data_IF_134229422453
#
_entry.id   IF_134229422453
#
_cell.length_a   1.000
_cell.length_b   1.000
_cell.length_c   1.000
_cell.angle_alpha   90.00
_cell.angle_beta   90.00
_cell.angle_gamma   90.00
#
_symmetry.space_group_name_H-M   'P 1'
#
loop_
_entity.id
_entity.type
_entity.pdbx_description
1 polymer ?
#
# COMPACT_ATOMS: atom_id res chain seq x y z
N UNK A 1 7.47 -2.29 -3.80
CA UNK A 1 6.76 -0.78 -4.70
C UNK A 1 7.83 0.13 -5.36
N UNK A 2 8.86 0.26 -5.47
CA UNK A 2 9.61 0.92 -6.18
C UNK A 2 10.16 0.52 -7.62
N UNK A 3 10.40 1.07 -8.54
CA UNK A 3 10.42 1.06 -9.99
C UNK A 3 11.77 0.74 -9.70
N UNK A 4 12.37 -0.55 -10.38
CA UNK A 4 14.29 -0.89 -10.57
C UNK A 4 15.03 0.20 -10.74
N UNK A 5 14.50 1.12 -11.77
CA UNK A 5 15.37 1.96 -11.60
C UNK A 5 16.45 3.48 -10.33
N UNK A 6 14.49 3.60 -9.55
CA UNK A 6 15.44 3.65 -8.57
C UNK A 6 16.57 3.10 -7.57
N UNK A 7 16.60 1.66 -7.91
CA UNK A 7 17.82 1.07 -7.71
C UNK A 7 18.96 0.79 -8.19
N UNK A 8 18.55 0.70 -10.02
CA UNK A 8 19.70 1.46 -10.42
C UNK A 8 20.65 2.49 -10.42
N UNK A 9 19.87 3.54 -9.78
CA UNK A 9 20.18 4.80 -9.45
C UNK A 9 21.27 4.79 -8.51
N UNK A 10 20.54 4.69 -7.06
CA UNK A 10 21.41 4.62 -5.90
C UNK A 10 22.78 3.45 -6.25
N UNK A 11 22.75 2.44 -6.81
CA UNK A 11 23.86 1.62 -7.65
C UNK A 11 24.88 2.12 -8.36
N UNK A 12 24.46 3.41 -9.24
CA UNK A 12 25.25 3.80 -9.88
C UNK A 12 26.12 5.13 -9.06
N UNK A 13 25.13 6.08 -8.52
CA UNK A 13 25.38 6.87 -7.68
C UNK A 13 26.65 6.34 -6.19
N UNK A 14 26.51 5.67 -5.84
CA UNK A 14 27.19 4.81 -4.72
C UNK A 14 28.65 4.84 -5.29
N UNK A 15 28.31 3.97 -6.42
CA UNK A 15 29.96 3.98 -7.13
C UNK A 15 30.22 4.76 -7.23
N UNK A 16 29.64 6.36 -8.30
CA UNK A 16 29.90 7.27 -8.38
C UNK A 16 30.87 8.03 -7.11
N UNK A 17 30.07 8.08 -6.59
CA UNK A 17 30.38 8.64 -4.86
C UNK A 17 31.64 7.81 -4.05
N UNK A 18 31.59 6.33 -4.56
CA UNK A 18 32.77 6.05 -3.98
C UNK A 18 34.20 5.51 -4.49
N UNK A 19 34.21 5.80 -5.96
CA UNK A 19 35.09 5.43 -6.75
C UNK A 19 35.29 4.32 -6.90
N UNK A 20 34.56 2.90 -6.78
CA UNK A 20 34.43 1.85 -6.62
C UNK A 20 33.82 1.30 -7.73
N UNK A 21 34.49 0.28 -8.67
CA UNK A 21 33.30 -0.17 -9.83
C UNK A 21 32.63 -1.55 -9.84
N UNK A 22 32.72 -1.71 -8.49
CA UNK A 22 31.72 -2.59 -7.81
C UNK A 22 30.49 -2.54 -7.43
N UNK A 23 29.10 -3.39 -7.10
CA UNK A 23 27.81 -2.78 -7.13
C UNK A 23 27.71 -1.94 -5.67
N UNK A 24 26.97 -1.18 -5.70
CA UNK A 24 26.74 -0.09 -4.95
C UNK A 24 28.72 0.52 -4.16
N UNK A 25 29.51 0.81 -4.88
CA UNK A 25 30.70 0.97 -4.86
C UNK A 25 31.02 0.04 -3.49
N UNK A 26 31.00 -1.18 -3.67
CA UNK A 26 31.22 -2.12 -2.70
C UNK A 26 30.93 -2.44 -1.45
N UNK A 27 29.63 -1.67 -1.06
CA UNK A 27 28.82 -1.55 -0.17
C UNK A 27 28.16 -2.77 0.63
N UNK A 28 27.65 -3.44 0.96
CA UNK A 28 26.77 -4.23 1.25
C UNK A 28 25.69 -3.94 1.55
N UNK A 29 23.83 -4.33 0.42
CA UNK A 29 22.85 -3.86 0.38
C UNK A 29 22.29 -5.05 1.05
N UNK A 30 21.42 -4.38 1.55
CA UNK A 30 20.16 -5.77 1.98
C UNK A 30 19.09 -5.29 1.34
N UNK A 31 18.30 -6.11 0.49
CA UNK A 31 16.95 -5.46 -0.16
C UNK A 31 15.57 -5.76 1.06
N UNK A 32 15.18 -5.64 1.79
CA UNK A 32 13.99 -5.91 2.85
C UNK A 32 12.45 -5.49 1.57
N UNK A 33 11.91 -6.87 1.89
CA UNK A 33 10.51 -7.03 1.20
C UNK A 33 9.43 -8.56 0.90
N UNK A 34 8.05 -8.37 0.97
CA UNK A 34 7.41 -9.50 0.65
C UNK A 34 7.39 -9.50 -1.00
N UNK A 35 8.14 -9.97 -2.02
CA UNK A 35 7.54 -9.86 -3.12
C UNK A 35 6.76 -10.37 -3.93
N UNK A 36 5.79 -10.62 -3.12
CA UNK A 36 4.03 -11.70 -3.53
C UNK A 36 2.95 -10.26 -3.26
N UNK A 37 4.00 -9.17 -2.97
CA UNK A 37 2.94 -7.99 -2.84
C UNK A 37 2.78 -7.33 -4.18
N UNK A 38 1.94 -6.14 -4.29
CA UNK A 38 2.19 -5.11 -5.32
C UNK A 38 2.97 -4.93 -6.16
N UNK A 39 2.69 -4.76 -7.42
CA UNK A 39 3.91 -4.50 -8.27
C UNK A 39 4.00 -3.00 -8.41
N UNK A 40 5.38 -2.30 -9.19
CA UNK A 40 5.67 -1.14 -8.90
C UNK A 40 4.04 -0.19 -9.57
N UNK A 41 4.32 0.90 -9.40
CA UNK A 41 3.28 1.70 -10.19
C UNK A 41 3.90 2.97 -11.14
N UNK A 42 3.17 1.89 -12.76
CA UNK A 42 4.06 3.05 -13.89
C UNK A 42 2.80 3.62 -14.27
N UNK A 43 2.42 5.00 -14.74
CA UNK A 43 1.71 5.85 -15.02
C UNK A 43 1.27 5.52 -15.89
N UNK A 44 0.00 5.53 -16.19
CA UNK A 44 -0.40 4.80 -17.54
C UNK A 44 0.48 3.82 -18.71
N UNK A 45 1.04 2.88 -17.80
CA UNK A 45 1.62 1.84 -18.50
C UNK A 45 1.43 1.01 -18.76
N UNK A 46 1.77 0.15 -20.03
CA UNK A 46 1.24 -1.23 -19.97
C UNK A 46 1.63 -2.58 -19.27
N UNK A 47 1.04 -3.23 -19.24
CA UNK A 47 1.41 -4.31 -18.21
C UNK A 47 2.72 -4.80 -18.23
N UNK A 48 3.30 -4.58 -19.88
CA UNK A 48 4.83 -5.42 -19.86
C UNK A 48 5.37 -4.26 -19.00
N UNK A 49 5.05 -3.19 -19.35
CA UNK A 49 6.41 -2.24 -18.77
C UNK A 49 6.36 -2.17 -16.71
N UNK A 50 5.03 -2.58 -16.43
CA UNK A 50 4.49 -2.75 -15.29
C UNK A 50 5.54 -4.06 -14.63
N UNK A 51 5.83 -5.07 -15.18
CA UNK A 51 6.45 -6.41 -15.26
C UNK A 51 7.87 -5.66 -15.08
N UNK A 52 8.54 -5.20 -16.30
CA UNK A 52 10.09 -4.44 -16.77
C UNK A 52 10.77 -3.69 -15.59
N UNK A 53 9.25 -2.88 -15.01
CA UNK A 53 9.52 -2.38 -13.71
C UNK A 53 9.61 -2.83 -12.28
N UNK A 54 9.69 -4.35 -12.30
CA UNK A 54 9.72 -4.85 -11.07
C UNK A 54 11.26 -4.96 -10.91
N UNK A 55 11.45 -5.52 -9.44
CA UNK A 55 13.06 -5.91 -8.89
C UNK A 55 13.51 -7.11 -9.39
N UNK A 56 12.76 -8.13 -10.07
CA UNK A 56 13.24 -9.12 -10.52
C UNK A 56 13.62 -8.62 -11.98
N UNK A 57 13.26 -7.74 -12.56
CA UNK A 57 14.42 -7.30 -13.79
C UNK A 57 14.94 -6.42 -13.98
N UNK A 58 16.13 -6.27 -12.71
CA UNK A 58 16.90 -5.12 -12.57
C UNK A 58 18.52 -6.55 -13.18
N UNK A 59 19.15 -6.04 -14.13
CA UNK A 59 19.90 -6.69 -14.89
C UNK A 59 21.15 -7.49 -13.66
N UNK A 60 21.24 -7.08 -12.22
CA UNK A 60 21.77 -7.05 -11.19
C UNK A 60 21.29 -8.59 -10.70
N UNK A 61 20.15 -8.97 -10.87
CA UNK A 61 19.25 -9.57 -10.05
C UNK A 61 20.00 -10.96 -9.68
N UNK A 62 20.76 -11.84 -10.71
CA UNK A 62 21.58 -12.69 -11.08
C UNK A 62 22.92 -12.88 -9.74
N UNK A 63 22.90 -12.06 -9.44
CA UNK A 63 24.35 -11.35 -8.10
C UNK A 63 23.70 -11.45 -6.92
N UNK A 64 22.10 -11.34 -7.00
CA UNK A 64 21.21 -11.09 -5.54
C UNK A 64 21.33 -12.52 -4.63
N UNK A 65 22.06 -13.28 -4.07
CA UNK A 65 21.64 -13.69 -2.90
C UNK A 65 19.87 -13.66 -2.02
N UNK A 66 18.90 -14.56 -2.51
CA UNK A 66 17.81 -14.46 -1.70
C UNK A 66 18.18 -15.09 -0.18
N UNK A 67 17.19 -14.01 1.02
CA UNK A 67 17.65 -14.70 1.92
C UNK A 67 15.98 -15.07 2.65
N UNK A 68 15.19 -16.26 2.61
CA UNK A 68 13.90 -16.40 3.65
C UNK A 68 14.06 -16.40 5.06
N UNK A 69 12.77 -15.70 5.41
CA UNK A 69 12.18 -15.72 6.36
C UNK A 69 11.22 -16.77 6.77
N UNK A 70 11.05 -17.47 7.47
CA UNK A 70 10.07 -18.49 7.19
C UNK A 70 8.90 -18.15 8.46
N UNK A 71 9.67 -18.12 9.56
CA UNK A 71 8.84 -17.52 10.90
C UNK A 71 8.08 -16.56 11.12
N UNK A 72 6.85 -16.22 10.85
CA UNK A 72 5.67 -15.69 10.73
C UNK A 72 5.65 -14.98 12.99
N UNK A 73 6.31 -13.77 13.22
CA UNK A 73 6.55 -13.35 14.23
C UNK A 73 5.15 -12.52 14.58
N UNK A 74 4.33 -12.39 13.52
CA UNK A 74 2.99 -11.60 14.21
C UNK A 74 2.33 -12.42 14.97
N UNK A 75 1.98 -13.79 14.58
CA UNK A 75 1.41 -14.89 15.05
C UNK A 75 1.41 -15.25 16.51
N UNK A 76 1.61 -13.90 17.66
CA UNK A 76 2.57 -14.20 19.00
C UNK A 76 0.97 -14.33 19.83
N UNK A 77 1.17 -15.40 20.44
CA UNK A 77 0.45 -16.10 20.67
C UNK A 77 -0.54 -17.43 20.03
N UNK A 78 0.03 -18.40 20.27
CA UNK A 78 -0.56 -20.07 19.46
C UNK A 78 -1.95 -19.53 19.61
N UNK A 79 -2.42 -18.90 18.73
CA UNK A 79 -4.39 -19.07 18.19
C UNK A 79 -4.83 -19.68 16.99
N UNK A 80 -4.98 -21.41 17.11
CA UNK A 80 -5.03 -22.35 16.00
C UNK A 80 -5.97 -21.45 14.94
N UNK A 81 -6.97 -20.33 14.81
CA UNK A 81 -7.52 -19.84 13.84
C UNK A 81 -6.73 -18.84 13.15
N UNK A 82 -6.19 -18.36 14.01
CA UNK A 82 -4.64 -17.20 13.57
C UNK A 82 -3.59 -18.09 12.75
N UNK A 83 -3.63 -19.06 13.21
CA UNK A 83 -2.42 -19.92 12.50
C UNK A 83 -2.94 -20.28 10.75
N UNK A 84 -4.31 -21.12 10.99
CA UNK A 84 -5.14 -21.57 9.83
C UNK A 84 -5.29 -20.06 8.91
N UNK A 85 -5.44 -18.75 9.34
CA UNK A 85 -5.85 -17.91 8.65
C UNK A 85 -4.05 -17.28 7.91
N UNK A 86 -3.26 -17.26 8.53
CA UNK A 86 -2.00 -17.10 7.92
C UNK A 86 -1.40 -17.79 6.65
N UNK A 87 -1.92 -19.34 7.36
CA UNK A 87 -1.47 -20.27 6.64
C UNK A 87 -2.41 -20.07 4.67
N UNK A 88 -3.73 -19.91 4.84
CA UNK A 88 -4.37 -19.55 3.75
C UNK A 88 -4.14 -18.66 3.25
N UNK A 89 -3.65 -17.39 3.81
CA UNK A 89 -2.87 -16.13 3.11
C UNK A 89 -1.96 -16.69 2.32
N UNK A 90 -0.88 -17.50 2.87
CA UNK A 90 0.27 -18.16 1.84
C UNK A 90 -0.19 -18.79 0.79
N UNK A 91 -1.35 -19.65 0.96
CA UNK A 91 -1.75 -20.64 0.17
C UNK A 91 -2.27 -19.80 -1.45
N UNK A 92 -2.96 -18.57 -1.09
CA UNK A 92 -2.90 -17.77 -2.02
C UNK A 92 -2.50 -16.75 -2.53
N UNK A 93 -0.97 -16.49 -1.67
CA UNK A 93 -0.14 -15.24 -2.55
C UNK A 93 0.53 -16.37 -3.20
N UNK A 94 0.79 -17.82 -2.71
CA UNK A 94 2.14 -18.43 -3.67
C UNK A 94 1.55 -19.19 -4.48
N UNK A 95 0.10 -19.52 -5.15
CA UNK A 95 -0.62 -20.08 -5.63
C UNK A 95 -2.09 -19.67 -6.33
N UNK A 96 -1.65 -18.05 -6.92
CA UNK A 96 -2.53 -17.24 -7.87
C UNK A 96 -3.95 -18.12 -8.54
N UNK A 97 -5.10 -17.89 -7.59
CA UNK A 97 -5.63 -18.43 -8.78
C UNK A 97 -6.89 -17.08 -9.44
N UNK A 98 -7.85 -17.71 -10.05
CA UNK A 98 -8.83 -17.08 -10.30
C UNK A 98 -10.14 -16.45 -9.50
N UNK A 99 -10.47 -17.23 -8.86
CA UNK A 99 -11.66 -17.27 -7.83
C UNK A 99 -11.38 -18.38 -6.88
N UNK A 100 -11.19 -17.15 -5.62
CA UNK A 100 -10.90 -17.78 -4.22
C UNK A 100 -11.63 -17.65 -3.55
N UNK A 101 -12.20 -18.76 -2.82
CA UNK A 101 -12.80 -19.04 -2.06
C UNK A 101 -12.65 -18.40 -0.71
N UNK A 102 -13.61 -17.71 0.12
CA UNK A 102 -13.48 -17.11 1.06
C UNK A 102 -13.31 -17.74 2.60
N UNK A 103 -13.14 -18.02 3.71
CA UNK A 103 -13.14 -18.76 4.57
C UNK A 103 -14.47 -18.09 5.29
N UNK A 104 -14.52 -19.02 6.16
CA UNK A 104 -15.89 -19.13 6.58
C UNK A 104 -16.00 -18.25 7.91
N UNK A 105 -14.63 -17.98 8.24
CA UNK A 105 -14.15 -16.85 9.34
C UNK A 105 -14.55 -15.30 9.10
N UNK A 106 -14.60 -15.29 7.32
CA UNK A 106 -14.91 -13.85 6.73
C UNK A 106 -16.04 -13.52 6.66
N UNK A 107 -16.66 -12.58 7.59
CA UNK A 107 -17.49 -12.26 7.66
C UNK A 107 -18.13 -11.53 6.55
N UNK A 108 -19.45 -11.53 5.35
CA UNK A 108 -19.83 -10.95 4.48
C UNK A 108 -20.68 -9.99 4.60
N UNK A 109 -20.53 -8.56 4.52
CA UNK A 109 -21.72 -7.59 5.14
C UNK A 109 -21.84 -7.13 3.68
N UNK A 110 -23.50 -6.97 3.37
CA UNK A 110 -24.85 -6.78 2.87
C UNK A 110 -24.42 -4.93 1.98
N UNK A 111 -24.23 -4.77 2.61
CA UNK A 111 -23.92 -3.05 2.33
C UNK A 111 -22.90 -2.43 3.00
N UNK A 112 -22.53 -0.97 2.69
CA UNK A 112 -20.92 -0.45 2.73
C UNK A 112 -21.16 -0.02 4.45
N UNK A 113 -22.40 0.53 4.40
CA UNK A 113 -23.08 1.23 6.09
C UNK A 113 -23.04 0.36 6.74
N UNK A 114 -23.47 -1.05 6.99
CA UNK A 114 -23.15 -2.55 7.79
C UNK A 114 -22.08 -2.51 7.95
N UNK A 115 -20.85 -2.69 6.83
CA UNK A 115 -19.23 -2.49 7.45
C UNK A 115 -19.22 -1.55 7.92
N UNK A 116 -19.50 -0.64 7.44
CA UNK A 116 -19.19 0.72 9.05
C UNK A 116 -19.43 0.73 10.40
N UNK A 117 -20.98 0.25 10.28
CA UNK A 117 -21.56 0.09 11.87
C UNK A 117 -21.05 -1.23 12.56
N UNK A 118 -20.40 -2.38 11.62
CA UNK A 118 -19.91 -3.34 12.09
C UNK A 118 -18.56 -3.81 12.94
N UNK A 119 -17.70 -2.15 12.45
CA UNK A 119 -16.48 -2.28 12.58
C UNK A 119 -16.28 -0.70 13.77
N UNK A 120 -17.14 0.27 13.43
CA UNK A 120 -17.57 1.53 13.75
C UNK A 120 -18.97 1.85 14.47
N UNK A 121 -19.25 0.49 15.37
CA UNK A 121 -20.64 0.70 16.10
C UNK A 121 -20.93 2.04 16.66
N UNK A 122 -22.01 2.56 16.87
CA UNK A 122 -22.57 3.78 17.70
C UNK A 122 -21.99 5.34 16.71
N UNK A 123 -21.23 5.44 15.70
CA UNK A 123 -20.87 6.59 15.39
C UNK A 123 -21.99 7.60 15.78
N UNK A 124 -23.08 7.40 15.16
CA UNK A 124 -24.38 8.28 16.12
C UNK A 124 -24.69 8.70 17.53
N UNK A 125 -23.70 8.41 18.32
CA UNK A 125 -23.63 8.50 19.88
C UNK A 125 -22.82 9.49 19.71
N UNK A 126 -23.32 10.84 20.57
CA UNK A 126 -22.05 11.75 21.25
C UNK A 126 -22.03 11.25 22.69
N UNK A 127 -20.60 10.10 22.56
CA UNK A 127 -20.11 9.57 23.93
C UNK A 127 -18.30 9.50 23.77
N UNK A 128 -17.84 10.10 25.06
CA UNK A 128 -16.52 9.72 24.93
C UNK A 128 -15.98 8.29 24.57
N UNK A 129 -15.30 8.66 23.09
CA UNK A 129 -14.91 7.37 22.55
C UNK A 129 -13.51 7.37 22.55
N UNK A 130 -13.19 6.57 23.62
CA UNK A 130 -11.21 5.75 23.48
C UNK A 130 -10.90 6.03 22.32
N UNK A 131 -9.50 7.00 22.17
CA UNK A 131 -8.94 6.99 20.97
C UNK A 131 -8.60 5.71 20.76
N UNK A 132 -8.14 4.53 21.04
CA UNK A 132 -8.31 3.12 20.96
C UNK A 132 -8.78 2.96 19.72
N UNK A 133 -10.70 2.88 20.30
CA UNK A 133 -11.75 3.04 19.44
C UNK A 133 -11.56 2.93 18.45
N UNK A 134 -11.05 4.23 17.91
CA UNK A 134 -11.39 4.83 16.38
C UNK A 134 -9.92 4.14 15.71
N UNK A 135 -8.46 4.32 16.04
CA UNK A 135 -7.61 3.83 15.27
C UNK A 135 -6.80 1.98 15.39
N UNK A 136 -7.50 1.52 16.22
CA UNK A 136 -7.25 0.08 15.94
C UNK A 136 -7.93 -0.37 14.98
N UNK A 137 -8.98 0.26 13.96
CA UNK A 137 -9.73 -0.30 12.99
C UNK A 137 -9.43 0.39 12.01
N UNK A 138 -9.47 -0.74 10.83
CA UNK A 138 -9.60 0.55 9.31
C UNK A 138 -10.37 -0.32 8.37
N UNK A 139 -10.88 0.21 7.05
CA UNK A 139 -11.51 -0.30 6.56
C UNK A 139 -10.82 0.01 5.05
N UNK A 140 -10.37 -0.64 4.39
CA UNK A 140 -9.34 -0.51 3.17
C UNK A 140 -10.58 -1.05 1.78
N UNK A 141 -10.21 -0.44 0.68
CA UNK A 141 -10.92 -0.45 -0.73
C UNK A 141 -9.84 -0.72 -2.02
N UNK A 142 -9.87 -0.88 -2.45
CA UNK A 142 -8.88 -1.28 -3.49
C UNK A 142 -9.02 0.52 -4.82
N UNK A 143 -9.72 1.24 -4.45
CA UNK A 143 -9.86 2.83 -5.19
C UNK A 143 -10.23 3.63 -4.29
N UNK A 144 -9.62 4.64 -4.93
CA UNK A 144 -9.53 5.84 -3.85
C UNK A 144 -10.70 7.09 -3.77
N UNK A 145 -11.39 6.51 -4.85
CA UNK A 145 -13.24 6.98 -5.08
C UNK A 145 -13.73 6.17 -3.82
N UNK A 146 -13.93 5.12 -3.88
CA UNK A 146 -14.71 4.08 -3.07
C UNK A 146 -14.21 4.41 -1.26
N UNK A 147 -12.53 5.02 -1.47
CA UNK A 147 -12.38 5.16 -0.06
C UNK A 147 -12.93 6.45 0.37
N UNK A 148 -12.91 7.50 -0.73
CA UNK A 148 -13.79 9.06 -0.45
C UNK A 148 -15.29 8.81 0.03
N UNK A 149 -15.99 7.83 -0.78
CA UNK A 149 -17.23 7.87 -0.65
C UNK A 149 -18.00 6.86 0.96
N UNK A 150 -16.64 5.88 1.10
CA UNK A 150 -16.99 5.16 2.62
C UNK A 150 -16.99 6.42 3.68
N UNK A 151 -15.60 7.03 3.55
CA UNK A 151 -15.33 8.17 4.99
C UNK A 151 -16.25 9.13 4.29
N UNK A 152 -16.94 9.87 3.63
CA UNK A 152 -17.80 10.48 3.83
C UNK A 152 -19.33 9.93 4.23
N UNK A 153 -19.61 8.53 3.97
CA UNK A 153 -21.05 8.02 4.36
C UNK A 153 -20.43 7.85 6.05
N UNK A 154 -19.87 7.85 6.58
CA UNK A 154 -18.88 7.61 8.06
C UNK A 154 -18.93 8.52 8.32
N UNK A 155 -18.12 9.69 8.21
CA UNK A 155 -18.40 11.10 9.07
C UNK A 155 -19.96 11.70 8.65
N UNK A 156 -20.80 11.04 7.85
CA UNK A 156 -22.23 12.10 8.40
C UNK A 156 -22.66 11.06 9.20
N UNK A 157 -21.93 10.40 9.84
CA UNK A 157 -22.76 9.30 11.07
C UNK A 157 -22.49 9.62 12.24
N UNK A 158 -21.53 10.34 11.96
CA UNK A 158 -20.88 11.50 13.17
C UNK A 158 -22.29 12.63 14.00
N UNK A 159 -22.31 12.97 14.86
CA UNK A 159 -23.12 13.90 15.71
C UNK A 159 -22.24 15.23 15.55
N UNK A 160 -23.28 16.26 15.45
CA UNK A 160 -22.51 17.94 14.98
C UNK A 160 -22.26 18.22 13.37
N UNK A 161 -21.59 19.72 13.30
CA UNK A 161 -21.20 20.21 12.58
C UNK A 161 -19.99 19.83 11.79
N UNK A 162 -19.89 19.67 10.45
CA UNK A 162 -18.43 19.45 9.60
C UNK A 162 -17.88 20.63 9.42
N UNK A 163 -16.58 20.47 10.29
CA UNK A 163 -15.01 21.42 9.85
C UNK A 163 -14.84 21.18 8.59
N UNK A 164 -14.75 22.36 7.79
CA UNK A 164 -13.94 22.06 6.45
C UNK A 164 -12.90 22.68 6.16
N UNK A 165 -11.78 22.40 5.83
CA UNK A 165 -10.77 22.92 5.66
C UNK A 165 -10.03 23.06 4.62
N UNK A 166 -9.96 23.67 3.85
CA UNK A 166 -9.51 24.21 2.56
C UNK A 166 -8.21 24.15 2.05
N UNK A 167 -7.81 23.40 0.93
CA UNK A 167 -6.86 23.98 0.88
C UNK A 167 -5.83 25.12 -0.06
N UNK A 168 -4.92 25.51 -0.18
CA UNK A 168 -4.79 26.63 -0.86
C UNK A 168 -3.25 25.89 -2.04
N UNK A 169 -3.54 26.37 -3.35
CA UNK A 169 -2.12 25.98 -3.90
C UNK A 169 -2.18 27.46 -4.97
N UNK A 170 -0.89 27.48 -5.40
CA UNK A 170 -0.36 28.70 -5.98
C UNK A 170 0.74 27.89 -7.49
N UNK A 171 0.41 28.65 -8.02
CA UNK A 171 1.10 28.33 -9.01
C UNK A 171 2.69 29.65 -9.71
N UNK A 172 3.92 28.79 -9.78
CA UNK A 172 4.46 30.35 -10.21
C UNK A 172 4.57 30.25 -11.42
N UNK A 173 4.87 31.60 -11.87
CA UNK A 173 4.37 31.93 -13.29
C UNK A 173 5.84 31.63 -14.32
N UNK A 174 6.80 31.10 -13.93
CA UNK A 174 8.12 30.82 -14.56
C UNK A 174 7.69 29.06 -15.02
N UNK A 175 6.36 28.60 -14.72
CA UNK A 175 6.69 27.48 -15.57
C UNK A 175 5.26 27.64 -16.69
N UNK A 176 4.92 28.94 -17.07
CA UNK A 176 3.96 28.73 -18.13
C UNK A 176 4.29 28.46 -19.66
N UNK A 177 5.54 28.57 -20.02
CA UNK A 177 5.90 28.14 -21.44
C UNK A 177 5.57 26.86 -21.80
N UNK A 178 5.54 25.75 -20.76
CA UNK A 178 5.03 24.35 -21.46
C UNK A 178 4.21 23.66 -20.68
N UNK A 179 3.33 23.43 -21.52
CA UNK A 179 2.25 23.03 -21.86
C UNK A 179 1.33 22.76 -21.42
N UNK A 180 -0.07 23.22 -21.27
CA UNK A 180 -1.43 22.65 -21.32
C UNK A 180 -1.43 20.97 -21.36
N UNK A 181 -0.97 20.47 -20.10
CA UNK A 181 -1.04 18.84 -19.31
C UNK A 181 -1.83 18.73 -18.47
N UNK A 182 -3.19 18.27 -18.21
CA UNK A 182 -4.12 18.56 -16.87
C UNK A 182 -3.58 17.14 -15.89
N UNK A 183 -2.84 17.36 -15.30
CA UNK A 183 -2.56 16.37 -14.27
C UNK A 183 -3.12 16.48 -13.69
N UNK A 184 -3.98 15.94 -13.16
CA UNK A 184 -4.97 14.85 -12.12
C UNK A 184 -3.45 14.27 -11.55
N UNK A 185 -3.06 15.01 -10.34
CA UNK A 185 -2.07 14.60 -9.49
C UNK A 185 -3.16 13.88 -7.99
N UNK A 186 -3.21 12.68 -7.98
CA UNK A 186 -3.73 12.32 -6.72
C UNK A 186 -2.46 12.82 -5.56
N UNK A 187 -3.07 13.97 -3.81
CA UNK A 187 -2.42 13.97 -3.77
C UNK A 187 -3.10 12.82 -2.48
N UNK A 188 -1.72 12.34 -1.90
CA UNK A 188 -1.65 11.32 -0.74
C UNK A 188 -0.62 12.21 0.43
N UNK A 189 -1.59 12.54 1.44
CA UNK A 189 -0.86 13.25 2.59
C UNK A 189 -0.75 12.22 3.67
N UNK A 190 0.39 11.67 4.09
CA UNK A 190 0.67 11.42 5.49
C UNK A 190 -0.30 10.19 6.39
#
# INVERSE_FOLDING_TARGET
>A
MKHNHCIEVVKCTMRDMLDDPRSFGGITVVLGGYFCKILPVVPKGAHEQVVAASLRRLSSWRHVRILSLNENIRLHYVNPHNTRFADYLMEIGSNPQKTIKLPSIIHNCTSVQNLILSLYSNLNISCDRDQDFLTERTILSVRNDNVSSINDDALNMFPGEPIVYLATDKISEDEISLTLLTTKMPFEMM
#
